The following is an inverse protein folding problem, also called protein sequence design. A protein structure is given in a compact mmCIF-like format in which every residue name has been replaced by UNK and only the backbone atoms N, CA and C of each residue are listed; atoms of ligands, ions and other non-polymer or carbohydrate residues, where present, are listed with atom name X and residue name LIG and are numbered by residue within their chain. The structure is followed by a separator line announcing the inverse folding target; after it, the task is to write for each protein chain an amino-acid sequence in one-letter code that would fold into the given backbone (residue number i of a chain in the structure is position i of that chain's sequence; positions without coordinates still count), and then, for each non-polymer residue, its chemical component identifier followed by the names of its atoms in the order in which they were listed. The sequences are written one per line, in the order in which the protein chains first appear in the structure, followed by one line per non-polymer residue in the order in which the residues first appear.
data_IF_455739423490
#
_entry.id   IF_455739423490
#
_cell.length_a   1.000
_cell.length_b   1.000
_cell.length_c   1.000
_cell.angle_alpha   90.00
_cell.angle_beta   90.00
_cell.angle_gamma   90.00
#
_symmetry.space_group_name_H-M   'P 1'
#
loop_
_entity.id
_entity.type
_entity.pdbx_description
1 polymer ?
#
# COMPACT_ATOMS: atom_id res chain seq x y z
N UNK A 1 22.03 15.06 -6.06
CA UNK A 1 21.56 13.49 -5.61
C UNK A 1 20.04 13.57 -6.89
N UNK A 2 19.65 12.50 -7.33
CA UNK A 2 18.93 12.38 -8.30
C UNK A 2 18.26 11.16 -7.40
N UNK A 3 16.83 11.44 -6.62
CA UNK A 3 16.03 10.41 -6.13
C UNK A 3 15.26 10.53 -7.40
N UNK A 4 14.99 9.71 -7.96
CA UNK A 4 13.84 9.10 -9.13
C UNK A 4 13.36 8.39 -7.84
N UNK A 5 12.26 8.66 -8.25
CA UNK A 5 10.99 8.09 -7.68
C UNK A 5 10.93 6.66 -8.51
N UNK A 6 10.70 5.42 -8.10
CA UNK A 6 10.25 4.00 -8.46
C UNK A 6 8.95 4.33 -8.65
N UNK A 7 8.71 3.35 -9.67
CA UNK A 7 7.60 3.14 -10.35
C UNK A 7 6.50 2.40 -9.25
N UNK A 8 5.04 2.95 -8.27
CA UNK A 8 4.59 1.80 -7.44
C UNK A 8 4.93 0.55 -7.97
N UNK A 9 4.62 0.21 -9.57
CA UNK A 9 4.61 -0.83 -10.03
C UNK A 9 5.96 -1.73 -9.59
N UNK A 10 7.04 -1.37 -9.59
CA UNK A 10 8.07 -1.98 -9.54
C UNK A 10 7.87 -2.21 -7.96
N UNK A 11 8.21 -1.63 -7.09
CA UNK A 11 8.02 -1.60 -5.18
C UNK A 11 6.73 -3.00 -4.91
N UNK A 12 5.74 -2.89 -5.40
CA UNK A 12 4.94 -3.69 -5.77
C UNK A 12 5.07 -4.96 -5.81
N UNK A 13 5.85 -5.42 -7.59
CA UNK A 13 6.38 -6.41 -7.39
C UNK A 13 7.69 -7.22 -6.35
N UNK A 14 8.35 -6.67 -6.05
CA UNK A 14 9.29 -6.46 -5.17
C UNK A 14 8.98 -6.98 -3.95
N UNK A 15 7.32 -6.85 -3.80
CA UNK A 15 6.45 -7.43 -2.90
C UNK A 15 5.59 -8.86 -3.00
N UNK A 16 5.29 -8.82 -4.22
CA UNK A 16 5.08 -10.10 -4.49
C UNK A 16 5.72 -11.41 -4.52
N UNK A 17 7.43 -10.89 -5.35
CA UNK A 17 8.38 -12.13 -4.94
C UNK A 17 8.58 -12.62 -3.82
N UNK A 18 7.66 -11.76 -2.50
CA UNK A 18 7.98 -12.83 -1.40
C UNK A 18 6.46 -13.87 -1.21
N UNK A 19 5.84 -13.91 -1.73
CA UNK A 19 4.64 -14.39 -1.38
C UNK A 19 4.67 -16.45 -1.85
N UNK A 20 5.38 -16.39 -2.69
CA UNK A 20 5.69 -18.07 -2.37
C UNK A 20 6.19 -18.77 -0.95
N UNK A 21 6.98 -17.70 -0.12
CA UNK A 21 7.59 -17.83 0.76
C UNK A 21 6.55 -17.82 2.26
N UNK A 22 4.87 -16.90 1.59
CA UNK A 22 3.98 -17.04 3.21
C UNK A 22 3.05 -18.13 2.47
N UNK A 23 3.16 -19.13 2.58
CA UNK A 23 2.47 -20.27 1.90
C UNK A 23 1.41 -20.38 2.93
N UNK A 24 2.24 -20.81 4.29
CA UNK A 24 1.62 -21.37 5.60
C UNK A 24 0.80 -19.69 6.33
N UNK A 25 0.30 -20.34 7.34
CA UNK A 25 -0.44 -19.03 8.11
C UNK A 25 0.49 -18.81 9.51
N UNK A 26 1.01 -17.87 9.81
CA UNK A 26 2.05 -17.34 10.57
C UNK A 26 3.45 -17.64 10.33
N UNK A 27 3.33 -17.30 8.91
CA UNK A 27 4.90 -17.54 8.22
C UNK A 27 5.52 -15.86 8.14
N UNK A 28 6.43 -15.41 8.26
CA UNK A 28 7.05 -14.16 8.31
C UNK A 28 7.97 -13.74 7.17
N UNK A 29 8.03 -13.00 6.82
CA UNK A 29 9.07 -12.65 5.68
C UNK A 29 9.72 -11.08 5.11
N UNK A 30 10.99 -11.02 5.36
CA UNK A 30 11.23 -9.48 4.95
C UNK A 30 11.20 -8.85 3.71
N UNK A 31 10.66 -8.06 3.59
CA UNK A 31 10.72 -7.24 2.16
C UNK A 31 12.29 -6.47 2.07
N UNK A 32 12.64 -5.88 1.36
CA UNK A 32 13.50 -4.52 0.89
C UNK A 32 13.16 -3.17 1.64
N UNK A 33 13.67 -2.56 2.06
CA UNK A 33 13.28 -1.10 2.31
C UNK A 33 13.53 -0.12 1.29
N UNK A 34 12.08 0.13 1.13
CA UNK A 34 12.04 1.75 0.30
C UNK A 34 11.08 2.69 0.78
N UNK A 35 11.11 4.23 0.19
CA UNK A 35 10.67 5.38 0.45
C UNK A 35 9.14 4.61 0.02
N UNK A 36 7.87 5.69 0.88
CA UNK A 36 6.96 5.31 1.04
C UNK A 36 6.05 6.12 0.07
N UNK A 37 7.24 7.28 -0.22
CA UNK A 37 6.62 8.41 -1.86
C UNK A 37 6.71 7.69 -2.64
N UNK A 38 7.12 6.94 -2.54
CA UNK A 38 7.36 5.79 -4.26
C UNK A 38 5.78 5.27 -4.28
N UNK A 39 5.22 5.38 -3.47
CA UNK A 39 3.35 4.64 -3.82
C UNK A 39 2.59 6.38 -4.11
N UNK A 40 3.63 7.19 -4.32
CA UNK A 40 2.69 8.66 -4.39
C UNK A 40 1.32 9.07 -3.24
N UNK A 41 1.36 8.41 -2.14
CA UNK A 41 0.83 8.41 -0.89
C UNK A 41 1.03 9.36 -0.18
N UNK A 42 1.82 9.94 -0.06
CA UNK A 42 2.58 10.93 0.61
C UNK A 42 2.75 12.37 -0.33
N UNK A 43 2.37 14.06 0.39
CA UNK A 43 2.05 15.10 -0.44
C UNK A 43 0.84 14.54 -1.72
N UNK A 44 0.14 14.01 -2.32
CA UNK A 44 -0.56 13.85 -3.29
C UNK A 44 -1.41 15.14 -3.97
N UNK A 45 -1.36 14.93 -5.45
CA UNK A 45 -2.18 15.64 -5.82
C UNK A 45 -3.58 14.99 -5.94
N UNK A 46 -3.86 13.80 -5.79
CA UNK A 46 -4.86 13.10 -5.81
C UNK A 46 -6.54 13.77 -4.84
N UNK A 47 -7.78 13.85 -5.33
CA UNK A 47 -8.32 14.12 -4.58
C UNK A 47 -8.59 13.21 -2.98
N UNK A 48 -8.92 13.64 -2.01
CA UNK A 48 -9.33 12.30 -0.93
C UNK A 48 -10.43 12.44 -0.48
N UNK A 49 -11.33 11.69 -0.55
CA UNK A 49 -12.46 11.74 0.83
C UNK A 49 -11.78 11.20 1.45
N UNK A 50 -12.49 11.85 2.86
CA UNK A 50 -12.28 11.72 4.32
C UNK A 50 -13.37 11.33 5.23
N UNK A 51 -14.19 10.42 6.02
CA UNK A 51 -15.00 10.05 6.97
C UNK A 51 -14.51 9.67 7.89
N UNK A 52 -15.65 9.74 9.33
CA UNK A 52 -15.58 9.46 10.54
C UNK A 52 -15.65 7.63 10.35
N UNK A 53 -15.33 6.52 10.51
CA UNK A 53 -15.96 5.10 10.36
C UNK A 53 -15.54 4.45 11.75
N UNK A 54 -15.70 2.84 11.13
CA UNK A 54 -14.93 1.46 11.58
C UNK A 54 -14.05 0.88 11.42
N UNK A 55 -13.16 0.33 12.04
CA UNK A 55 -12.30 -0.96 11.81
C UNK A 55 -13.30 -1.60 10.80
N UNK A 56 -12.70 -2.48 9.46
CA UNK A 56 -12.88 -3.39 8.72
C UNK A 56 -13.10 -4.86 8.98
N UNK A 57 -12.59 -5.01 10.25
CA UNK A 57 -12.40 -6.31 10.89
C UNK A 57 -13.05 -6.66 12.21
N UNK A 58 -13.34 -7.86 12.88
CA UNK A 58 -13.72 -8.07 14.01
C UNK A 58 -13.55 -7.41 15.21
N UNK A 59 -14.51 -6.50 15.98
CA UNK A 59 -14.46 -5.77 17.12
C UNK A 59 -14.64 -4.21 16.21
N UNK A 60 -14.88 -3.76 15.24
CA UNK A 60 -15.59 -2.52 14.42
C UNK A 60 -15.90 -1.40 15.19
N UNK A 61 -14.60 -1.19 15.75
CA UNK A 61 -14.82 -0.48 16.81
C UNK A 61 -15.13 1.22 15.66
N UNK A 62 -16.00 1.94 16.18
CA UNK A 62 -16.21 3.65 15.50
C UNK A 62 -14.83 4.66 15.97
N UNK A 63 -13.55 4.08 15.59
CA UNK A 63 -12.38 4.84 15.96
C UNK A 63 -11.68 5.36 14.61
N UNK A 64 -12.16 5.15 13.54
CA UNK A 64 -11.10 4.97 12.25
C UNK A 64 -11.30 6.69 11.58
N UNK A 65 -10.55 7.48 11.39
CA UNK A 65 -10.90 8.53 10.35
C UNK A 65 -10.46 7.82 9.56
N UNK A 66 -11.50 7.43 8.44
CA UNK A 66 -10.40 7.19 6.62
C UNK A 66 -10.11 8.24 6.11
N UNK A 67 -8.92 8.07 5.21
CA UNK A 67 -8.88 8.84 4.39
C UNK A 67 -8.48 8.24 2.65
N UNK A 68 -9.41 8.37 1.60
CA UNK A 68 -9.65 7.53 0.69
C UNK A 68 -9.18 8.41 -0.33
N UNK A 69 -8.17 7.50 -1.49
CA UNK A 69 -7.55 8.14 -2.80
C UNK A 69 -8.80 7.98 -3.65
N UNK A 70 -9.17 8.76 -4.29
CA UNK A 70 -10.53 9.03 -4.92
C UNK A 70 -10.09 8.53 -6.71
N UNK A 71 -8.80 8.23 -6.73
CA UNK A 71 -8.33 7.37 -7.45
C UNK A 71 -7.09 6.19 -7.78
N UNK A 72 -6.99 5.03 -8.90
CA UNK A 72 -6.31 4.26 -8.40
C UNK A 72 -5.18 4.53 -8.33
N UNK A 73 -4.36 3.44 -8.34
CA UNK A 73 -2.77 3.35 -8.50
C UNK A 73 -2.60 1.81 -9.65
N UNK A 74 -2.24 2.34 -10.54
CA UNK A 74 -2.43 1.58 -11.65
C UNK A 74 -1.10 0.69 -11.44
N UNK A 75 -1.55 -0.53 -11.35
CA UNK A 75 -0.40 -1.70 -11.50
C UNK A 75 -0.17 -2.02 -12.54
N UNK A 76 1.11 -3.71 -13.23
CA UNK A 76 0.76 -3.81 -14.21
C UNK A 76 0.38 -5.55 -13.66
N UNK A 77 -0.48 -6.05 -15.09
CA UNK A 77 -1.47 -7.20 -15.11
C UNK A 77 -0.77 -8.15 -14.55
N UNK A 78 0.58 -8.44 -14.81
CA UNK A 78 1.99 -9.77 -14.52
C UNK A 78 1.71 -9.43 -12.98
N UNK A 79 1.62 -8.87 -11.89
CA UNK A 79 1.68 -8.92 -10.61
C UNK A 79 0.30 -9.86 -9.92
#
# INVERSE_FOLDING_TARGET
SNNVKEDPSVVMHNMMNIIEKLVEIGTEASIQTFPLSNFNVVNTNHTIASYEGSLTTPGCNEAVTWLVAMHGYAISDDQ
#
